data_IF_619107600278
#
_entry.id   IF_619107600278
#
_cell.length_a   1.000
_cell.length_b   1.000
_cell.length_c   1.000
_cell.angle_alpha   90.00
_cell.angle_beta   90.00
_cell.angle_gamma   90.00
#
_symmetry.space_group_name_H-M   'P 1'
#
loop_
_entity.id
_entity.type
_entity.pdbx_description
1 polymer ?
#
# COMPACT_ATOMS: atom_id res chain seq x y z
N UNK A 1 18.51 7.09 -19.10
CA UNK A 1 17.27 7.86 -18.06
C UNK A 1 17.71 8.89 -18.20
N UNK A 2 16.94 10.11 -18.64
CA UNK A 2 17.07 11.52 -18.44
C UNK A 2 16.40 11.99 -17.44
N UNK A 3 15.22 11.31 -16.73
CA UNK A 3 13.81 11.71 -15.67
C UNK A 3 13.57 10.80 -15.03
N UNK A 4 12.77 11.09 -14.04
CA UNK A 4 11.89 10.29 -13.22
C UNK A 4 10.80 9.68 -14.02
N UNK A 5 9.85 10.75 -14.53
CA UNK A 5 9.03 10.77 -15.96
C UNK A 5 9.40 9.24 -16.68
N UNK A 6 10.93 9.52 -17.31
CA UNK A 6 11.02 8.97 -18.50
C UNK A 6 11.15 7.48 -17.42
N UNK A 7 11.63 7.29 -16.34
CA UNK A 7 11.53 5.77 -15.71
C UNK A 7 10.23 5.43 -15.60
N UNK A 8 9.30 6.36 -15.28
CA UNK A 8 8.30 5.79 -14.72
C UNK A 8 7.35 5.00 -16.38
N UNK A 9 7.41 5.84 -17.45
CA UNK A 9 6.74 5.27 -18.46
C UNK A 9 7.63 4.12 -18.88
N UNK A 10 9.23 4.19 -18.82
CA UNK A 10 9.58 2.50 -19.54
C UNK A 10 8.98 1.45 -18.69
N UNK A 11 8.96 1.82 -16.98
CA UNK A 11 8.42 1.15 -16.19
C UNK A 11 6.98 0.48 -16.39
N UNK A 12 5.84 1.33 -16.59
CA UNK A 12 4.43 1.60 -17.49
C UNK A 12 4.54 0.41 -18.60
N UNK A 13 5.50 0.86 -19.32
CA UNK A 13 5.04 -0.29 -20.88
C UNK A 13 5.46 -1.79 -20.63
N UNK A 14 6.26 -1.81 -19.31
CA UNK A 14 6.74 -3.22 -18.71
C UNK A 14 5.70 -3.93 -18.19
N UNK A 15 4.36 -2.91 -17.68
CA UNK A 15 3.30 -3.30 -16.55
C UNK A 15 3.64 -3.50 -15.24
N UNK A 16 5.47 -2.79 -14.91
CA UNK A 16 5.54 -2.73 -13.35
C UNK A 16 5.41 -1.60 -13.24
N UNK A 17 5.58 -1.83 -11.89
CA UNK A 17 5.02 -0.46 -10.73
C UNK A 17 6.31 0.59 -10.73
N UNK A 18 5.95 1.71 -10.87
CA UNK A 18 6.68 2.94 -10.38
C UNK A 18 7.80 3.32 -9.47
N UNK A 19 7.29 2.54 -8.43
CA UNK A 19 8.07 3.20 -7.34
C UNK A 19 10.05 3.18 -7.25
N UNK A 20 9.94 4.15 -6.55
CA UNK A 20 9.79 4.37 -5.12
C UNK A 20 8.32 5.98 -6.06
N UNK A 21 8.41 6.15 -7.37
CA UNK A 21 7.82 7.37 -7.18
C UNK A 21 6.10 6.71 -7.80
N UNK A 22 4.98 7.73 -8.16
CA UNK A 22 4.17 7.51 -8.17
C UNK A 22 3.02 8.93 -8.91
N UNK A 23 1.27 8.51 -8.83
CA UNK A 23 0.73 9.61 -9.69
C UNK A 23 -0.64 9.70 -9.39
N UNK A 24 -0.99 8.51 -8.50
CA UNK A 24 -2.06 8.94 -7.69
C UNK A 24 -2.40 9.78 -6.62
N UNK A 25 -3.00 9.95 -6.21
CA UNK A 25 -3.04 11.12 -5.13
C UNK A 25 -4.05 9.93 -4.23
N UNK A 26 -5.50 9.66 -4.67
CA UNK A 26 -6.00 9.08 -4.17
C UNK A 26 -6.09 7.82 -3.79
N UNK A 27 -5.01 7.49 -3.34
CA UNK A 27 -4.89 5.96 -2.68
C UNK A 27 -3.59 5.57 -2.11
N UNK A 28 -3.96 4.94 -1.19
CA UNK A 28 -2.37 4.31 -0.51
C UNK A 28 -2.33 2.92 -0.46
N UNK A 29 -1.08 2.54 -1.45
CA UNK A 29 -0.40 1.70 -1.64
C UNK A 29 0.50 0.90 -0.90
N UNK A 30 1.04 -0.24 -0.91
CA UNK A 30 2.39 -0.73 -0.84
C UNK A 30 3.49 0.38 -1.47
N UNK A 31 4.56 0.85 -0.29
CA UNK A 31 5.34 1.68 -0.90
C UNK A 31 6.79 0.36 -1.04
N UNK A 32 7.13 -0.47 -0.13
CA UNK A 32 7.64 -1.74 -0.30
C UNK A 32 7.60 -2.31 1.09
N UNK A 33 7.95 -3.69 1.34
CA UNK A 33 7.69 -4.84 1.78
C UNK A 33 6.96 -4.15 2.87
N UNK A 34 7.26 -2.97 4.01
CA UNK A 34 7.24 -3.11 5.63
C UNK A 34 6.33 -2.01 5.26
N UNK A 35 5.83 -1.30 4.73
CA UNK A 35 5.33 0.03 4.87
C UNK A 35 3.97 0.02 3.55
N UNK A 36 2.71 0.91 3.59
CA UNK A 36 2.33 1.46 2.56
C UNK A 36 2.45 3.10 2.79
N UNK A 37 2.03 3.96 1.82
CA UNK A 37 1.91 5.50 1.87
C UNK A 37 1.12 5.73 0.41
N UNK A 38 1.07 6.81 0.09
CA UNK A 38 0.27 7.78 -0.38
C UNK A 38 1.11 8.61 -1.21
N UNK A 39 0.93 8.98 -2.77
CA UNK A 39 1.52 10.01 -3.66
C UNK A 39 1.61 11.30 -2.41
N UNK A 40 2.75 11.73 -2.43
CA UNK A 40 3.40 13.49 -2.41
C UNK A 40 3.42 14.41 -3.58
N UNK A 41 2.01 15.18 -4.00
CA UNK A 41 2.02 15.68 -4.96
C UNK A 41 1.86 16.97 -4.07
N UNK A 42 2.13 18.50 -4.44
CA UNK A 42 1.79 19.82 -4.76
C UNK A 42 1.62 20.41 -5.95
N UNK A 43 0.81 21.57 -5.60
CA UNK A 43 0.75 22.53 -6.74
C UNK A 43 2.01 23.58 -6.29
N UNK A 44 2.15 23.78 -7.28
CA UNK A 44 3.10 24.84 -7.59
C UNK A 44 2.73 26.70 -7.41
N UNK A 45 3.33 27.13 -7.20
CA UNK A 45 2.93 29.12 -7.86
C UNK A 45 3.09 29.03 -9.21
N UNK A 46 4.21 28.92 -9.85
CA UNK A 46 4.98 28.75 -11.08
C UNK A 46 4.93 27.32 -11.81
N UNK A 47 5.36 27.09 -13.10
CA UNK A 47 5.52 25.94 -13.61
C UNK A 47 6.57 25.45 -13.25
N UNK A 48 6.40 24.26 -13.16
CA UNK A 48 7.38 23.09 -12.82
C UNK A 48 8.57 23.38 -14.02
N UNK A 49 9.60 23.13 -14.13
CA UNK A 49 10.65 23.02 -14.95
C UNK A 49 10.31 21.96 -16.36
N UNK A 50 10.99 22.09 -17.30
CA UNK A 50 9.93 21.51 -18.74
C UNK A 50 10.48 19.59 -17.92
N UNK A 51 12.00 19.85 -17.85
CA UNK A 51 13.00 18.91 -17.82
C UNK A 51 12.34 18.03 -16.41
N UNK A 52 11.81 18.86 -15.41
CA UNK A 52 11.42 18.00 -14.50
C UNK A 52 10.04 17.49 -14.48
N UNK A 53 9.01 17.90 -15.65
CA UNK A 53 7.77 17.38 -15.65
C UNK A 53 7.22 16.17 -15.73
N UNK A 54 6.65 15.68 -14.55
CA UNK A 54 6.03 14.22 -14.29
C UNK A 54 4.54 14.12 -14.64
N UNK A 55 3.87 14.86 -14.65
CA UNK A 55 2.51 14.80 -15.43
C UNK A 55 1.89 15.26 -16.66
N UNK A 56 1.24 14.56 -17.21
CA UNK A 56 0.73 14.63 -18.71
C UNK A 56 -0.58 15.23 -18.36
N UNK A 57 -1.02 15.00 -17.20
CA UNK A 57 -2.67 15.39 -17.03
C UNK A 57 -2.63 16.19 -15.32
N UNK A 58 -3.39 16.68 -14.89
CA UNK A 58 -3.50 17.06 -13.70
C UNK A 58 -4.03 16.09 -12.93
N UNK A 59 -2.87 15.72 -11.58
CA UNK A 59 -3.29 14.77 -10.60
C UNK A 59 -5.04 15.35 -9.51
N UNK A 60 -5.11 15.84 -10.10
CA UNK A 60 -6.38 16.42 -9.08
C UNK A 60 -7.40 16.83 -9.98
N UNK A 61 -8.97 16.66 -9.65
CA UNK A 61 -9.70 17.38 -10.18
C UNK A 61 -9.90 19.06 -10.09
N UNK A 62 -9.42 19.88 -11.01
CA UNK A 62 -8.46 21.51 -10.99
C UNK A 62 -8.56 22.36 -12.11
N UNK A 63 -8.30 23.23 -12.10
CA UNK A 63 -8.63 24.26 -13.41
C UNK A 63 -6.69 24.38 -13.82
N UNK A 64 -6.02 23.74 -12.99
CA UNK A 64 -4.67 24.32 -13.34
C UNK A 64 -4.44 22.96 -14.00
N UNK A 65 -3.26 23.82 -15.11
CA UNK A 65 -2.86 22.23 -16.21
C UNK A 65 -1.60 21.62 -15.10
N UNK A 66 -0.96 20.64 -15.46
CA UNK A 66 -0.44 19.56 -15.21
C UNK A 66 0.94 20.12 -14.89
N UNK A 67 1.55 21.02 -15.75
CA UNK A 67 2.94 21.84 -15.59
C UNK A 67 2.91 22.58 -14.40
N UNK A 68 1.76 22.91 -13.55
CA UNK A 68 1.76 23.34 -12.07
C UNK A 68 2.03 22.25 -10.95
N UNK A 69 2.53 20.84 -11.64
CA UNK A 69 2.27 19.84 -10.43
C UNK A 69 3.50 18.53 -10.07
N UNK A 70 4.21 18.68 -9.30
CA UNK A 70 5.02 18.15 -8.99
C UNK A 70 5.06 17.34 -7.79
N UNK A 71 6.14 16.39 -7.44
CA UNK A 71 6.29 16.02 -6.05
C UNK A 71 6.66 17.33 -5.13
N UNK A 72 6.57 17.05 -3.62
CA UNK A 72 6.87 18.03 -2.67
C UNK A 72 7.68 18.82 -3.09
N UNK A 73 8.95 17.83 -3.11
CA UNK A 73 10.44 18.49 -2.60
C UNK A 73 11.40 18.82 -4.13
N UNK A 74 11.67 19.84 -4.19
CA UNK A 74 12.03 20.64 -5.30
C UNK A 74 13.63 19.99 -5.47
N UNK A 75 14.35 19.47 -4.81
CA UNK A 75 15.42 18.66 -4.53
C UNK A 75 15.56 17.81 -4.93
N UNK A 76 14.40 17.32 -5.63
CA UNK A 76 14.32 15.77 -6.03
C UNK A 76 13.87 16.15 -6.88
N UNK A 77 14.09 16.91 -7.80
CA UNK A 77 13.24 17.27 -9.54
C UNK A 77 11.99 17.18 -9.46
N UNK A 78 11.65 17.55 -8.87
CA UNK A 78 9.81 17.66 -8.96
C UNK A 78 9.40 16.09 -8.50
N UNK A 79 10.05 15.38 -8.65
CA UNK A 79 9.90 13.86 -9.17
C UNK A 79 9.07 13.54 -7.44
N UNK A 80 7.32 12.95 -7.94
CA UNK A 80 6.37 12.95 -7.15
C UNK A 80 6.53 11.10 -6.27
N UNK A 81 6.76 10.91 -5.34
CA UNK A 81 7.73 9.96 -4.69
C UNK A 81 6.39 9.37 -3.37
N UNK A 82 6.41 8.16 -2.87
CA UNK A 82 5.51 7.46 -1.85
C UNK A 82 5.81 8.48 -0.30
N UNK A 83 4.79 9.03 0.12
CA UNK A 83 5.21 9.55 1.49
C UNK A 83 4.80 8.06 2.50
N UNK A 84 5.06 8.47 4.03
CA UNK A 84 4.92 7.69 4.66
C UNK A 84 3.80 8.57 5.33
N UNK A 85 2.47 7.80 5.91
CA UNK A 85 1.30 8.47 6.26
C UNK A 85 1.24 7.94 7.34
N UNK A 86 0.63 8.90 8.67
CA UNK A 86 0.35 8.81 10.05
C UNK A 86 -1.25 8.59 9.39
N UNK A 87 -2.29 7.63 10.61
CA UNK A 87 -3.67 7.45 10.69
C UNK A 87 -4.29 7.26 9.19
N UNK A 88 -4.14 6.46 8.41
CA UNK A 88 -5.12 6.44 6.47
C UNK A 88 -6.03 5.64 7.50
N UNK A 89 -7.53 6.11 7.69
CA UNK A 89 -8.63 6.03 7.85
C UNK A 89 -8.84 6.18 9.15
N UNK A 90 -10.30 6.64 8.94
CA UNK A 90 -10.52 7.88 10.06
C UNK A 90 -10.97 7.22 11.46
N UNK A 91 -10.64 6.14 11.82
CA UNK A 91 -10.57 5.69 13.52
C UNK A 91 -9.37 5.12 14.44
N UNK A 92 -7.96 4.46 13.19
CA UNK A 92 -7.07 4.18 14.27
C UNK A 92 -5.73 4.88 13.83
N UNK A 93 -5.02 5.72 14.90
CA UNK A 93 -3.37 6.14 14.47
C UNK A 93 -2.21 5.28 14.53
N UNK A 94 -2.79 4.53 13.77
CA UNK A 94 -1.68 3.60 13.72
C UNK A 94 -0.67 4.83 12.47
N UNK A 95 0.82 4.13 12.81
CA UNK A 95 1.68 4.84 11.33
C UNK A 95 1.49 3.34 10.08
N UNK A 96 2.08 3.84 8.99
CA UNK A 96 1.92 2.98 7.77
C UNK A 96 2.75 2.19 7.68
N UNK A 97 4.12 1.67 9.21
CA UNK A 97 5.35 1.10 9.25
C UNK A 97 4.53 -0.62 9.36
N UNK A 98 4.29 -1.10 8.83
CA UNK A 98 4.05 -3.01 9.20
C UNK A 98 5.01 -3.21 10.88
N UNK A 99 5.99 -2.59 10.94
CA UNK A 99 7.06 -3.24 11.71
C UNK A 99 7.45 -2.38 13.07
N UNK A 100 6.33 -1.23 13.15
CA UNK A 100 5.76 -0.51 14.48
C UNK A 100 5.61 -1.13 15.28
N UNK A 101 6.14 -1.53 16.42
CA UNK A 101 5.67 -2.20 17.62
C UNK A 101 4.30 -1.29 18.49
N UNK A 102 4.35 -0.07 18.23
CA UNK A 102 3.16 0.79 19.26
C UNK A 102 2.05 0.49 18.13
N UNK A 103 2.29 0.01 16.94
CA UNK A 103 1.04 -0.40 15.84
C UNK A 103 0.66 -1.33 16.94
N UNK A 104 1.04 -2.09 17.11
CA UNK A 104 0.29 -3.74 18.04
C UNK A 104 -0.48 -3.41 18.74
N UNK A 105 -0.38 -2.21 19.77
CA UNK A 105 -1.21 -1.89 20.75
C UNK A 105 -2.30 -1.41 19.63
N UNK A 106 -2.37 -0.41 18.85
CA UNK A 106 -3.60 0.52 18.33
C UNK A 106 -4.34 -0.01 17.69
N UNK A 107 -3.65 -1.35 17.12
CA UNK A 107 -4.97 -2.60 16.04
C UNK A 107 -5.53 -3.48 16.73
N UNK A 108 -5.18 -3.22 17.89
CA UNK A 108 -5.91 -4.39 19.30
C UNK A 108 -7.01 -3.47 19.98
N UNK A 109 -6.66 -2.50 20.32
CA UNK A 109 -7.50 -1.28 21.07
C UNK A 109 -8.25 -0.28 20.07
N UNK A 110 -8.26 -0.37 18.43
CA UNK A 110 -8.93 0.84 17.46
C UNK A 110 -9.89 -0.23 16.91
N UNK A 111 -10.55 0.72 16.09
CA UNK A 111 -11.48 0.23 14.79
C UNK A 111 -10.67 -0.18 13.37
N UNK A 112 -10.04 -1.86 13.91
CA UNK A 112 -9.25 -2.01 12.34
C UNK A 112 -10.29 -3.23 11.92
N UNK A 113 -10.99 -2.62 11.18
CA UNK A 113 -11.87 -2.91 10.05
C UNK A 113 -10.70 -3.53 8.81
N UNK A 114 -9.65 -3.24 8.48
CA UNK A 114 -8.92 -4.54 7.69
C UNK A 114 -8.32 -5.68 8.32
N UNK A 115 -8.05 -5.68 9.20
CA UNK A 115 -7.55 -6.87 10.24
C UNK A 115 -6.27 -6.83 10.19
N UNK A 116 -5.33 -5.62 10.34
CA UNK A 116 -4.21 -5.42 10.12
C UNK A 116 -3.41 -5.55 11.27
N UNK A 117 -2.24 -6.65 11.06
CA UNK A 117 -1.35 -6.96 12.49
C UNK A 117 -0.12 -6.29 11.86
N UNK A 118 0.86 -6.11 13.24
CA UNK A 118 1.77 -5.18 13.04
C UNK A 118 2.92 -5.99 13.86
N UNK A 119 4.06 -5.22 13.89
CA UNK A 119 5.13 -5.89 14.91
C UNK A 119 6.57 -6.41 13.56
N UNK A 120 7.37 -6.94 14.67
CA UNK A 120 8.51 -7.13 13.66
C UNK A 120 8.33 -7.97 12.35
N UNK A 121 7.71 -8.82 12.48
CA UNK A 121 7.58 -9.74 10.95
C UNK A 121 6.36 -9.12 10.54
N UNK A 122 5.78 -7.72 10.78
CA UNK A 122 5.05 -7.45 9.90
C UNK A 122 5.47 -6.66 7.79
N UNK A 123 4.13 -7.09 7.14
CA UNK A 123 4.51 -6.63 5.79
C UNK A 123 3.60 -6.10 5.30
N UNK A 124 3.90 -5.12 4.29
CA UNK A 124 2.78 -4.83 3.58
C UNK A 124 2.36 -5.77 2.45
N UNK A 125 0.80 -6.35 1.87
CA UNK A 125 0.16 -6.87 1.21
C UNK A 125 -0.79 -5.53 0.35
N UNK A 126 -0.66 -6.27 -0.90
CA UNK A 126 -1.56 -5.68 -1.65
C UNK A 126 -2.86 -5.85 -1.90
N UNK A 127 -3.51 -5.00 -1.88
CA UNK A 127 -5.52 -5.15 -1.92
C UNK A 127 -5.95 -5.84 -3.98
N UNK A 128 -6.27 -6.79 -4.19
CA UNK A 128 -6.98 -6.87 -5.11
C UNK A 128 -8.42 -7.12 -5.36
N UNK A 129 -9.02 -6.10 -6.18
CA UNK A 129 -10.26 -5.49 -5.76
C UNK A 129 -10.77 -4.77 -4.28
N UNK A 130 -12.36 -4.79 -4.32
CA UNK A 130 -13.03 -3.88 -3.31
C UNK A 130 -13.31 -5.16 -2.33
N UNK A 131 -12.83 -4.35 -1.13
CA UNK A 131 -13.03 -5.69 0.17
C UNK A 131 -14.17 -5.16 0.94
N UNK A 132 -15.01 -6.05 1.87
CA UNK A 132 -15.95 -6.35 2.55
C UNK A 132 -15.79 -6.32 3.88
N UNK A 133 -16.05 -5.76 4.73
CA UNK A 133 -15.74 -5.85 6.55
C UNK A 133 -17.47 -6.10 6.80
N UNK A 134 -17.65 -7.00 7.80
CA UNK A 134 -18.85 -7.31 8.50
C UNK A 134 -19.43 -7.03 9.56
N UNK A 135 -20.15 -6.10 10.56
CA UNK A 135 -20.11 -6.51 11.62
C UNK A 135 -21.67 -6.29 12.09
N UNK A 136 -21.97 -5.48 12.69
CA UNK A 136 -23.47 -4.82 12.52
C UNK A 136 -23.97 -4.61 11.15
N UNK A 137 -23.22 -3.79 10.87
CA UNK A 137 -23.52 -3.35 9.47
C UNK A 137 -22.57 -3.93 8.32
N UNK A 138 -22.68 -3.94 6.99
CA UNK A 138 -21.70 -3.85 5.72
C UNK A 138 -21.13 -2.84 5.80
N UNK A 139 -19.73 -2.85 5.48
CA UNK A 139 -18.56 -1.76 4.96
C UNK A 139 -17.77 -2.17 3.85
N UNK A 140 -17.68 -1.02 2.73
CA UNK A 140 -17.48 -1.35 1.44
C UNK A 140 -15.66 -0.82 1.61
N UNK A 141 -14.60 -1.68 1.60
CA UNK A 141 -13.32 -1.14 2.34
C UNK A 141 -12.40 -1.04 0.54
N UNK A 142 -11.20 -0.55 0.56
CA UNK A 142 -10.55 -0.80 -0.53
C UNK A 142 -10.53 -0.12 -1.33
N UNK A 143 -11.70 1.39 -1.34
CA UNK A 143 -11.70 2.45 -2.33
C UNK A 143 -10.29 3.23 -1.66
N UNK A 144 -9.81 3.53 -1.10
CA UNK A 144 -8.76 4.53 -0.81
C UNK A 144 -7.30 3.59 0.09
N UNK A 145 -7.12 2.80 0.92
CA UNK A 145 -6.72 2.28 1.47
C UNK A 145 -6.18 0.36 0.28
N UNK A 146 -5.32 0.10 -0.78
CA UNK A 146 -4.79 -0.22 -1.15
C UNK A 146 -3.76 -1.21 -1.16
N UNK A 147 -3.62 -1.45 0.12
CA UNK A 147 -2.66 -1.80 0.76
C UNK A 147 -2.47 -2.30 2.22
N UNK A 148 -2.42 -3.21 2.60
CA UNK A 148 -2.60 -3.15 4.43
C UNK A 148 -1.43 -4.02 5.01
N UNK A 149 -1.26 -3.95 6.20
CA UNK A 149 0.34 -4.34 7.18
C UNK A 149 -0.47 -6.00 7.99
N UNK A 150 0.29 -7.02 7.54
CA UNK A 150 -0.10 -8.07 8.01
C UNK A 150 1.57 -8.69 8.54
N UNK A 151 1.40 -9.25 9.85
CA UNK A 151 2.03 -9.99 10.36
C UNK A 151 2.35 -10.86 9.18
N UNK A 152 3.88 -12.14 9.66
CA UNK A 152 3.85 -13.43 8.63
C UNK A 152 4.33 -14.52 9.54
N UNK A 153 4.31 -15.68 9.28
CA UNK A 153 4.91 -16.41 9.25
C UNK A 153 5.37 -17.75 8.59
N UNK A 154 6.35 -17.88 8.32
CA UNK A 154 6.56 -19.21 7.44
C UNK A 154 6.68 -20.68 7.92
N UNK A 155 6.13 -21.52 7.02
CA UNK A 155 6.13 -23.07 6.81
C UNK A 155 6.83 -23.82 7.02
N UNK A 156 6.73 -25.23 7.25
CA UNK A 156 8.07 -25.70 6.89
C UNK A 156 8.06 -26.12 5.37
N UNK A 157 7.15 -26.12 4.66
CA UNK A 157 6.61 -26.41 3.18
C UNK A 157 7.27 -25.09 2.04
N UNK A 158 7.41 -23.86 2.79
CA UNK A 158 7.42 -23.23 2.22
C UNK A 158 6.77 -21.75 2.11
N UNK A 159 5.38 -22.44 2.65
CA UNK A 159 4.09 -21.28 2.40
C UNK A 159 4.30 -19.66 3.43
N UNK A 160 3.76 -18.47 3.15
CA UNK A 160 3.72 -17.79 3.81
C UNK A 160 2.34 -17.55 4.31
N UNK A 161 2.45 -17.80 5.72
CA UNK A 161 0.89 -17.52 6.34
C UNK A 161 0.98 -16.06 6.78
N UNK A 162 -0.03 -15.15 6.30
CA UNK A 162 -0.37 -13.53 6.70
C UNK A 162 -1.65 -13.79 7.45
N UNK A 163 -1.01 -13.03 8.80
CA UNK A 163 -2.52 -13.28 10.05
C UNK A 163 -3.35 -11.47 9.98
N UNK A 164 -4.36 -12.26 9.70
CA UNK A 164 -5.61 -11.32 9.56
C UNK A 164 -6.19 -11.49 10.68
N UNK A 165 -5.89 -10.73 11.82
CA UNK A 165 -6.09 -10.86 13.14
C UNK A 165 -5.64 -12.57 13.68
N UNK A 166 -6.97 -13.02 14.01
CA UNK A 166 -7.00 -14.34 14.40
C UNK A 166 -6.56 -15.90 13.54
N UNK A 167 -7.36 -15.07 12.30
CA UNK A 167 -7.15 -15.67 10.92
C UNK A 167 -5.94 -15.68 10.22
N UNK A 168 -5.54 -17.01 9.30
CA UNK A 168 -4.51 -17.01 8.68
C UNK A 168 -4.92 -17.28 7.19
N UNK A 169 -4.73 -16.32 5.96
CA UNK A 169 -4.64 -16.63 4.60
C UNK A 169 -2.93 -17.08 4.21
N UNK A 170 -2.66 -18.28 3.92
CA UNK A 170 -1.69 -18.54 3.21
C UNK A 170 -1.48 -17.86 1.74
N UNK A 171 -0.43 -17.64 0.94
CA UNK A 171 0.42 -17.59 0.20
C UNK A 171 1.60 -18.77 -0.33
N UNK A 172 1.46 -18.63 -1.58
CA UNK A 172 2.58 -19.64 -1.85
C UNK A 172 3.50 -19.37 -3.18
N UNK A 173 2.86 -18.39 -3.52
CA UNK A 173 3.89 -17.71 -4.88
C UNK A 173 3.94 -16.38 -5.16
N UNK A 174 4.85 -15.77 -5.42
CA UNK A 174 4.87 -13.79 -5.66
C UNK A 174 3.57 -13.98 -7.05
N UNK A 175 2.49 -12.84 -6.06
CA UNK A 175 1.61 -11.84 -7.55
C UNK A 175 0.66 -13.13 -7.44
N UNK A 176 0.28 -14.22 -6.73
CA UNK A 176 -0.99 -15.17 -6.79
C UNK A 176 -1.75 -14.79 -6.13
N UNK A 177 -3.13 -14.21 -6.97
CA UNK A 177 -4.41 -13.45 -6.08
C UNK A 177 -4.85 -14.74 -4.91
N UNK A 178 -5.24 -14.50 -4.14
CA UNK A 178 -5.80 -15.16 -2.79
C UNK A 178 -6.82 -14.71 -2.32
N UNK A 179 -8.22 -15.18 -2.92
CA UNK A 179 -9.30 -15.08 -2.11
C UNK A 179 -9.40 -15.35 -0.88
N UNK A 180 -10.14 -14.44 0.11
CA UNK A 180 -10.29 -14.85 1.59
C UNK A 180 -11.60 -14.25 1.96
N UNK A 181 -11.85 -15.14 3.40
CA UNK A 181 -12.96 -14.83 3.64
C UNK A 181 -12.49 -15.30 5.34
N UNK A 182 -12.34 -14.07 6.16
CA UNK A 182 -11.93 -14.23 7.51
C UNK A 182 -12.54 -13.73 8.66
N UNK A 183 -12.52 -14.73 9.94
CA UNK A 183 -13.59 -14.01 11.28
C UNK A 183 -12.77 -14.30 12.32
N UNK A 184 -13.19 -13.30 13.29
CA UNK A 184 -12.77 -13.25 14.81
C UNK A 184 -13.77 -13.55 15.75
N UNK A 185 -14.99 -14.23 15.05
CA UNK A 185 -16.14 -14.43 15.89
C UNK A 185 -17.30 -13.34 15.79
N UNK A 186 -16.94 -12.17 15.66
CA UNK A 186 -17.81 -10.98 15.71
C UNK A 186 -17.90 -10.18 14.95
N UNK A 187 -16.83 -10.27 14.14
CA UNK A 187 -16.82 -9.45 12.65
C UNK A 187 -16.20 -10.62 11.22
N UNK A 188 -16.72 -10.12 10.38
CA UNK A 188 -16.00 -11.06 9.03
C UNK A 188 -15.56 -10.12 8.09
N UNK A 189 -13.90 -10.56 7.33
CA UNK A 189 -13.84 -9.14 6.59
C UNK A 189 -13.67 -10.30 5.06
N UNK A 190 -13.84 -9.88 3.99
CA UNK A 190 -13.37 -10.79 2.76
C UNK A 190 -13.03 -9.86 1.47
N UNK A 191 -11.75 -10.25 1.11
CA UNK A 191 -11.47 -9.75 -0.26
C UNK A 191 -10.37 -10.58 -1.10
N UNK A 192 -9.78 -9.90 -1.65
CA UNK A 192 -8.26 -10.55 -2.60
C UNK A 192 -7.24 -10.13 -2.35
N UNK A 193 -6.03 -10.36 -1.81
CA UNK A 193 -4.89 -10.29 -1.86
C UNK A 193 -3.90 -10.15 -3.28
N UNK A 194 -3.03 -9.77 -3.40
CA UNK A 194 -1.87 -10.20 -4.14
C UNK A 194 -0.54 -10.92 -3.11
N UNK A 195 -0.58 -11.91 -3.29
CA UNK A 195 0.54 -12.85 -2.58
C UNK A 195 2.20 -11.90 -2.61
N UNK A 196 2.54 -11.90 -1.46
CA UNK A 196 4.13 -10.83 -1.31
C UNK A 196 5.04 -12.10 -2.15
N UNK A 197 5.89 -11.77 -2.44
CA UNK A 197 7.43 -12.44 -2.59
C UNK A 197 7.70 -13.16 -1.46
N UNK A 198 7.19 -14.51 -1.69
CA UNK A 198 7.29 -15.71 -0.63
C UNK A 198 8.91 -15.90 -0.18
N UNK A 199 10.00 -15.92 -1.51
CA UNK A 199 11.11 -16.44 -1.57
C UNK A 199 11.35 -15.20 -0.61
N UNK A 200 11.55 -14.12 -1.07
CA UNK A 200 12.42 -12.91 0.44
C UNK A 200 11.46 -13.21 1.46
N UNK A 201 10.60 -13.73 1.98
CA UNK A 201 10.35 -13.89 3.56
C UNK A 201 10.62 -15.13 4.00
N UNK A 202 10.39 -16.11 3.30
CA UNK A 202 10.26 -17.54 3.76
C UNK A 202 11.00 -18.61 2.70
N UNK A 203 12.60 -18.69 3.87
CA UNK A 203 13.35 -19.89 2.78
C UNK A 203 13.24 -21.11 3.16
N UNK A 204 13.11 -22.14 2.58
CA UNK A 204 12.57 -22.80 2.34
C UNK A 204 13.90 -24.06 2.94
N UNK A 205 14.24 -24.11 3.60
CA UNK A 205 14.83 -25.29 4.57
C UNK A 205 15.18 -26.32 3.98
N UNK A 206 16.11 -26.46 3.01
CA UNK A 206 16.36 -27.89 2.30
C UNK A 206 17.76 -28.31 3.21
#
# INVERSE_FOLDING_TARGET
>A
MKSCFDYAEIRRQYGRKIIPFCDNVNEARCRDAFSYGTCSILRYQNPVPIEDRFFLKAPFDTQYGPEYFGGEDPFKDYCPTMAYVKGLGSEYSATSFCTHQENEKLSREGINRYYQTYGSKGICVEHRSVWTYTDKYIYTLGTYLKGSCHKYKCYNDGTLGLFFKDSTVNCTRKDLPVRFNVTDGKSTLSGEILCPNVNRFCRVRT
#
